data_IF_757910414177
#
_entry.id   IF_757910414177
#
_cell.length_a   1.000
_cell.length_b   1.000
_cell.length_c   1.000
_cell.angle_alpha   90.00
_cell.angle_beta   90.00
_cell.angle_gamma   90.00
#
_symmetry.space_group_name_H-M   'P 1'
#
loop_
_entity.id
_entity.type
_entity.pdbx_description
1 polymer ?
#
# COMPACT_ATOMS: atom_id res chain seq x y z
N UNK A 1 -0.08 -29.42 -2.19
CA UNK A 1 -0.50 -28.55 -3.01
C UNK A 1 -1.45 -28.41 -2.65
N UNK A 2 -1.54 -26.69 -2.02
CA UNK A 2 -2.88 -26.51 -1.23
C UNK A 2 -3.71 -25.66 -2.64
N UNK A 3 -4.47 -26.69 -2.56
CA UNK A 3 -5.88 -26.50 -3.61
C UNK A 3 -6.21 -25.30 -2.84
N UNK A 4 -6.68 -24.19 -3.64
CA UNK A 4 -6.92 -23.01 -3.30
C UNK A 4 -8.31 -23.48 -4.13
N UNK A 5 -9.61 -23.55 -3.43
CA UNK A 5 -10.93 -23.76 -3.52
C UNK A 5 -11.03 -22.22 -4.27
N UNK A 6 -10.74 -22.45 -5.83
CA UNK A 6 -11.24 -20.90 -6.39
C UNK A 6 -12.56 -21.00 -6.56
N UNK A 7 -13.89 -19.88 -5.35
CA UNK A 7 -14.96 -19.97 -5.18
C UNK A 7 -15.16 -19.36 -7.05
N UNK A 8 -16.07 -19.99 -7.49
CA UNK A 8 -17.18 -19.90 -9.10
C UNK A 8 -17.70 -18.41 -8.46
N UNK A 9 -16.43 -17.38 -9.23
CA UNK A 9 -16.72 -16.00 -8.75
C UNK A 9 -17.82 -15.99 -10.26
N UNK A 10 -18.80 -15.51 -10.14
CA UNK A 10 -20.01 -15.58 -11.11
C UNK A 10 -19.54 -13.61 -11.06
N UNK A 11 -19.28 -13.26 -12.44
CA UNK A 11 -19.01 -11.91 -12.75
C UNK A 11 -20.04 -10.70 -12.26
N UNK A 12 -19.85 -9.98 -10.94
CA UNK A 12 -20.83 -9.10 -11.09
C UNK A 12 -21.30 -8.60 -11.97
N UNK A 13 -22.41 -8.07 -11.72
CA UNK A 13 -23.12 -7.35 -12.64
C UNK A 13 -22.58 -5.78 -12.40
N UNK A 14 -22.55 -5.04 -13.74
CA UNK A 14 -22.21 -3.64 -13.96
C UNK A 14 -22.64 -2.72 -12.99
N UNK A 15 -23.84 -3.03 -12.71
CA UNK A 15 -25.23 -1.99 -12.02
C UNK A 15 -25.29 -1.81 -10.34
N UNK A 16 -24.72 -3.41 -10.26
CA UNK A 16 -24.99 -3.69 -8.77
C UNK A 16 -23.24 -3.43 -8.58
N UNK A 17 -22.19 -3.52 -9.33
CA UNK A 17 -20.49 -3.04 -8.87
C UNK A 17 -20.71 -1.58 -8.67
N UNK A 18 -21.19 -0.85 -9.75
CA UNK A 18 -21.11 0.71 -9.79
C UNK A 18 -22.07 1.14 -8.30
N UNK A 19 -23.22 0.15 -7.80
CA UNK A 19 -23.78 1.07 -6.41
C UNK A 19 -22.97 0.87 -5.37
N UNK A 20 -22.48 -0.45 -5.22
CA UNK A 20 -21.87 -0.91 -4.07
C UNK A 20 -20.09 -0.21 -4.20
N UNK A 21 -19.57 0.15 -5.38
CA UNK A 21 -18.40 1.17 -5.24
C UNK A 21 -18.61 2.29 -4.43
N UNK A 22 -20.00 2.79 -5.02
CA UNK A 22 -20.39 4.50 -4.94
C UNK A 22 -20.88 4.24 -3.32
N UNK A 23 -21.06 3.23 -2.17
CA UNK A 23 -21.15 2.79 -1.86
C UNK A 23 -19.69 3.31 -0.38
N UNK A 24 -18.90 2.28 -0.99
CA UNK A 24 -17.75 2.36 -0.09
C UNK A 24 -16.41 3.57 -0.59
N UNK A 25 -16.77 4.07 -1.69
CA UNK A 25 -16.26 5.33 -1.87
C UNK A 25 -17.04 6.86 -1.13
N UNK A 26 -18.00 6.71 -1.09
CA UNK A 26 -18.64 7.34 0.27
C UNK A 26 -18.17 7.14 1.64
N UNK A 27 -18.00 5.97 2.08
CA UNK A 27 -17.00 5.72 3.64
C UNK A 27 -15.50 6.19 3.18
N UNK A 28 -14.85 5.95 2.50
CA UNK A 28 -13.93 6.26 2.04
C UNK A 28 -13.54 7.92 2.62
N UNK A 29 -14.29 8.65 1.73
CA UNK A 29 -14.63 10.16 2.11
C UNK A 29 -15.06 10.30 3.62
N UNK A 30 -15.90 9.62 4.28
CA UNK A 30 -16.06 10.24 5.82
C UNK A 30 -14.91 9.52 6.52
N UNK A 31 -14.06 8.20 6.22
CA UNK A 31 -13.02 8.32 6.54
C UNK A 31 -11.70 9.13 6.75
N UNK A 32 -11.64 9.70 5.58
CA UNK A 32 -10.67 10.85 5.56
C UNK A 32 -11.05 11.89 6.30
N UNK A 33 -12.16 12.74 6.11
CA UNK A 33 -12.55 13.31 7.05
C UNK A 33 -12.33 13.36 8.76
N UNK A 34 -12.36 11.55 9.17
CA UNK A 34 -12.20 11.57 10.46
C UNK A 34 -10.49 11.48 10.84
N UNK A 35 -10.15 10.83 9.96
CA UNK A 35 -8.60 11.26 9.70
C UNK A 35 -7.81 12.78 9.50
N UNK A 36 -8.61 13.51 9.26
CA UNK A 36 -8.42 15.22 9.47
C UNK A 36 -8.63 15.51 10.34
N UNK A 37 -10.14 15.22 10.96
CA UNK A 37 -10.40 16.27 12.46
C UNK A 37 -9.72 15.29 13.61
N UNK A 38 -9.76 13.90 13.72
CA UNK A 38 -8.95 13.29 14.59
C UNK A 38 -7.22 13.31 14.75
N UNK A 39 -6.85 13.95 13.56
CA UNK A 39 -5.52 14.14 13.35
C UNK A 39 -4.77 12.95 13.15
N UNK A 40 -5.12 12.03 12.61
CA UNK A 40 -4.35 10.72 12.23
C UNK A 40 -3.33 10.66 11.18
N UNK A 41 -3.00 9.55 10.73
CA UNK A 41 -1.53 9.15 10.06
C UNK A 41 -1.79 8.03 9.39
N UNK A 42 -2.41 7.77 8.37
CA UNK A 42 -2.60 6.09 8.05
C UNK A 42 -2.17 5.80 6.87
N UNK A 43 -1.30 5.01 6.64
CA UNK A 43 -0.67 4.46 5.46
C UNK A 43 -1.29 3.15 4.73
N UNK A 44 -1.97 3.39 3.88
CA UNK A 44 -2.52 1.71 3.23
C UNK A 44 -1.08 1.32 1.97
N UNK A 45 -0.74 0.23 2.33
CA UNK A 45 0.02 -0.52 1.72
C UNK A 45 -0.26 -1.27 0.71
N UNK A 46 -0.40 -1.24 -0.55
CA UNK A 46 -0.25 -2.15 -1.62
C UNK A 46 0.77 -3.06 -2.26
N UNK A 47 1.07 -4.18 -2.12
CA UNK A 47 1.61 -4.96 -2.65
C UNK A 47 0.95 -6.34 -3.82
N UNK A 48 1.83 -6.49 -4.38
CA UNK A 48 1.12 -7.50 -5.20
C UNK A 48 2.89 -7.48 -6.66
N UNK A 49 2.13 -8.87 -7.98
CA UNK A 49 2.70 -8.69 -9.03
C UNK A 49 2.65 -7.79 -9.61
N UNK A 50 3.57 -7.47 -10.56
CA UNK A 50 3.33 -6.33 -11.91
C UNK A 50 2.14 -6.78 -12.63
N UNK A 51 1.41 -5.38 -13.28
CA UNK A 51 -0.27 -6.19 -13.84
C UNK A 51 -1.30 -6.57 -12.93
N UNK A 52 -1.53 -6.88 -11.06
CA UNK A 52 -2.27 -6.96 -10.11
C UNK A 52 -3.21 -6.08 -10.37
N UNK A 53 -3.02 -4.81 -10.60
CA UNK A 53 -4.59 -3.92 -10.67
C UNK A 53 -4.06 -3.07 -8.90
N UNK A 54 -2.99 -2.97 -8.63
CA UNK A 54 -2.37 -2.24 -7.40
C UNK A 54 -2.81 -0.28 -8.05
N UNK A 55 -2.20 0.07 -9.07
CA UNK A 55 -2.34 1.51 -9.39
C UNK A 55 -3.49 1.67 -9.80
N UNK A 56 -4.35 1.05 -10.84
CA UNK A 56 -5.79 1.17 -11.16
C UNK A 56 -6.43 1.02 -9.45
N UNK A 57 -6.62 -0.15 -8.36
CA UNK A 57 -7.40 0.00 -7.03
C UNK A 57 -6.98 1.50 -6.61
N UNK A 58 -5.42 1.90 -6.37
CA UNK A 58 -5.33 3.37 -5.44
C UNK A 58 -5.97 4.56 -6.58
N UNK A 59 -5.93 4.27 -8.07
CA UNK A 59 -6.90 5.31 -8.46
C UNK A 59 -8.05 5.69 -8.06
N UNK A 60 -8.98 4.63 -7.98
CA UNK A 60 -10.78 4.38 -7.77
C UNK A 60 -10.67 4.65 -6.91
N UNK A 61 -10.19 4.00 -5.81
CA UNK A 61 -9.68 4.68 -3.70
C UNK A 61 -9.84 6.32 -3.75
N UNK A 62 -8.76 6.77 -4.72
CA UNK A 62 -8.54 8.13 -4.19
C UNK A 62 -9.02 9.21 -4.70
N UNK A 63 -10.34 8.73 -5.60
CA UNK A 63 -10.57 9.52 -7.18
C UNK A 63 -11.52 10.71 -6.47
N UNK A 64 -11.93 10.52 -5.53
CA UNK A 64 -12.73 11.74 -4.21
C UNK A 64 -12.46 12.06 -3.37
N UNK A 65 -11.16 11.80 -2.91
CA UNK A 65 -10.11 11.90 -1.63
C UNK A 65 -9.55 13.70 -1.94
N UNK A 66 -9.75 14.35 -0.90
CA UNK A 66 -9.34 15.70 -0.67
C UNK A 66 -7.43 15.81 -0.93
N UNK A 67 -7.21 16.44 -2.15
CA UNK A 67 -5.50 15.80 -2.42
C UNK A 67 -4.74 16.36 -1.47
N UNK A 68 -4.76 17.41 -0.59
CA UNK A 68 -4.35 17.94 0.19
C UNK A 68 -3.96 17.50 1.46
N UNK A 69 -4.96 16.10 1.59
CA UNK A 69 -4.80 15.29 2.41
C UNK A 69 -4.57 13.57 2.08
N UNK A 70 -4.35 13.21 0.91
CA UNK A 70 -4.41 12.09 0.37
C UNK A 70 -2.90 12.02 -0.61
N UNK A 71 -1.89 11.56 -0.46
CA UNK A 71 -0.37 11.25 -1.46
C UNK A 71 -0.85 9.79 -1.29
N UNK A 72 -0.32 9.86 -2.90
CA UNK A 72 0.08 8.26 -3.29
C UNK A 72 2.20 8.48 -3.61
N UNK A 73 2.41 7.32 -3.09
CA UNK A 73 4.04 7.08 -2.87
C UNK A 73 4.27 5.72 -4.08
N UNK A 74 5.45 6.22 -5.42
CA UNK A 74 5.64 4.91 -6.30
C UNK A 74 7.27 5.44 -6.15
N UNK A 75 7.90 4.60 -5.49
CA UNK A 75 9.47 5.08 -5.50
C UNK A 75 10.45 4.58 -6.40
N UNK A 76 9.73 3.27 -7.66
CA UNK A 76 10.29 2.84 -8.43
C UNK A 76 11.58 1.54 -7.91
N UNK A 77 12.70 1.58 -8.90
CA UNK A 77 13.77 0.72 -8.54
C UNK A 77 14.76 1.57 -7.90
N UNK A 78 15.30 1.13 -6.79
CA UNK A 78 16.57 1.87 -5.64
C UNK A 78 17.53 1.80 -6.34
N UNK A 79 18.12 2.97 -6.22
CA UNK A 79 19.62 2.98 -6.20
C UNK A 79 20.88 2.48 -5.19
N UNK A 80 21.99 2.26 -5.67
CA UNK A 80 22.63 0.87 -4.67
C UNK A 80 22.56 2.19 -3.27
N UNK A 81 22.72 3.38 -3.04
CA UNK A 81 22.80 4.13 -1.98
C UNK A 81 21.48 3.82 -0.90
N UNK A 82 19.91 3.71 -1.53
CA UNK A 82 18.62 3.42 -1.17
C UNK A 82 18.53 1.78 -0.91
N UNK A 83 18.99 1.22 -1.61
CA UNK A 83 19.32 0.21 -1.35
C UNK A 83 19.97 -0.74 -0.25
N UNK A 84 21.33 -0.04 0.30
CA UNK A 84 21.43 -0.01 1.22
C UNK A 84 20.98 0.15 2.88
N UNK A 85 19.90 1.34 2.73
CA UNK A 85 19.12 2.11 3.59
C UNK A 85 17.52 1.96 3.01
N UNK A 86 17.00 1.17 2.66
CA UNK A 86 15.94 0.59 2.71
C UNK A 86 15.11 1.02 3.17
N UNK A 87 14.65 1.02 4.14
CA UNK A 87 12.94 1.58 5.03
C UNK A 87 13.22 3.11 5.26
N UNK A 88 14.18 3.23 4.75
CA UNK A 88 14.70 5.26 5.30
C UNK A 88 13.97 5.53 3.87
N UNK A 89 14.29 5.17 2.72
CA UNK A 89 13.57 5.79 1.39
C UNK A 89 12.15 5.73 1.86
N UNK A 90 11.30 4.72 2.35
CA UNK A 90 10.28 5.17 2.65
C UNK A 90 9.50 5.85 3.89
N UNK A 91 10.65 5.69 4.89
CA UNK A 91 10.37 6.49 6.20
C UNK A 91 10.06 8.00 5.74
N UNK A 92 10.83 8.83 4.88
CA UNK A 92 10.52 9.70 4.34
C UNK A 92 9.20 10.14 3.98
N UNK A 93 8.42 8.96 3.22
CA UNK A 93 7.69 9.35 2.84
C UNK A 93 5.98 8.99 3.69
N UNK A 94 6.25 8.78 4.81
CA UNK A 94 5.25 8.31 5.83
C UNK A 94 4.12 9.24 6.13
N UNK A 95 2.73 9.41 6.77
CA UNK A 95 2.19 10.01 6.60
C UNK A 95 2.62 11.26 7.55
N UNK A 96 1.93 12.17 7.11
CA UNK A 96 1.94 13.62 8.55
C UNK A 96 0.73 13.44 8.93
N UNK A 97 0.49 14.60 10.31
CA UNK A 97 -1.20 14.14 10.78
C UNK A 97 -2.41 14.62 9.37
N UNK A 98 -3.26 14.07 10.04
CA UNK A 98 -4.24 14.17 9.19
C UNK A 98 -4.14 13.59 7.68
N UNK A 99 -2.90 12.90 7.57
CA UNK A 99 -2.78 12.56 6.02
C UNK A 99 -3.35 10.95 5.82
N UNK A 100 -3.47 10.48 4.74
CA UNK A 100 -3.91 9.60 4.31
C UNK A 100 -2.64 8.80 3.16
N UNK A 101 -1.54 8.38 2.95
CA UNK A 101 -0.79 7.79 2.26
C UNK A 101 -0.72 6.41 1.63
N UNK A 102 -1.01 5.95 0.69
CA UNK A 102 -1.37 4.83 -0.58
C UNK A 102 0.28 4.55 -1.13
N UNK A 103 0.80 3.59 -0.69
CA UNK A 103 2.13 2.97 -1.13
C UNK A 103 1.75 2.21 -2.39
N UNK A 104 2.12 2.73 -3.53
CA UNK A 104 2.19 1.49 -4.57
C UNK A 104 3.50 1.07 -4.57
N UNK A 105 3.55 -0.60 -3.96
CA UNK A 105 4.51 -0.70 -3.26
C UNK A 105 5.22 -0.40 -1.76
N UNK A 106 5.96 -0.94 -1.21
CA UNK A 106 6.33 -0.59 0.01
C UNK A 106 7.89 -1.07 0.29
N UNK A 107 8.39 -0.53 1.36
CA UNK A 107 9.09 -1.52 2.75
C UNK A 107 9.00 -2.74 2.41
N UNK A 108 8.13 -3.60 2.50
CA UNK A 108 7.38 -5.26 2.33
C UNK A 108 8.14 -5.81 0.64
N UNK A 109 8.25 -5.18 0.14
CA UNK A 109 8.53 -5.50 -1.89
C UNK A 109 10.21 -6.29 -1.16
N UNK A 110 11.11 -5.67 -0.38
CA UNK A 110 12.28 -6.44 0.03
C UNK A 110 12.31 -8.25 0.37
N UNK A 111 11.29 -8.47 0.97
CA UNK A 111 10.56 -9.66 1.89
C UNK A 111 9.93 -10.46 0.64
N UNK A 112 8.59 -9.62 -0.11
CA UNK A 112 7.90 -10.63 -1.19
C UNK A 112 8.78 -10.91 -2.67
N UNK A 113 9.02 -9.96 -2.97
CA UNK A 113 9.81 -9.87 -4.22
C UNK A 113 11.36 -9.82 -4.75
N UNK A 114 11.95 -8.79 -3.54
CA UNK A 114 13.36 -8.90 -4.18
C UNK A 114 14.23 -9.92 -3.52
N UNK A 115 14.04 -10.64 -2.49
CA UNK A 115 14.68 -12.45 -1.69
C UNK A 115 14.00 -12.91 -2.78
N UNK A 116 12.98 -13.20 -3.33
CA UNK A 116 12.52 -14.12 -4.23
C UNK A 116 13.15 -14.16 -5.24
N UNK A 117 13.50 -13.15 -6.11
CA UNK A 117 14.16 -12.85 -7.29
C UNK A 117 16.02 -12.57 -7.22
N UNK A 118 16.20 -13.12 -6.07
CA UNK A 118 17.33 -13.17 -5.68
C UNK A 118 18.12 -11.29 -5.36
N UNK A 119 17.40 -10.26 -5.99
CA UNK A 119 17.73 -9.07 -5.63
C UNK A 119 18.37 -8.20 -4.37
N UNK A 120 18.12 -9.71 -3.18
CA UNK A 120 18.18 -9.34 -1.71
C UNK A 120 18.43 -10.41 -0.69
N UNK A 121 19.76 -10.83 0.02
CA UNK A 121 19.69 -11.83 0.59
C UNK A 121 19.15 -11.89 1.77
N UNK A 122 18.85 -13.13 2.51
CA UNK A 122 18.77 -13.25 3.77
C UNK A 122 19.30 -12.13 4.65
N UNK A 123 20.37 -12.33 4.78
CA UNK A 123 21.07 -10.57 5.83
C UNK A 123 20.51 -9.39 5.36
N UNK A 124 20.67 -9.34 3.64
CA UNK A 124 19.82 -7.97 3.16
C UNK A 124 18.97 -7.51 4.19
N UNK A 125 17.80 -8.57 3.71
CA UNK A 125 16.04 -8.42 4.57
C UNK A 125 16.15 -8.23 5.85
N UNK A 126 17.11 -9.13 6.81
CA UNK A 126 17.13 -9.29 8.30
C UNK A 126 17.72 -7.43 8.40
N UNK A 127 18.50 -7.40 7.87
CA UNK A 127 19.18 -5.72 8.49
C UNK A 127 18.41 -4.40 8.28
N UNK A 128 17.59 -4.79 6.48
CA UNK A 128 16.80 -3.17 6.07
C UNK A 128 15.58 -3.26 6.06
N UNK A 129 14.96 -4.05 6.72
CA UNK A 129 13.14 -4.29 6.72
C UNK A 129 13.24 -3.97 8.43
N UNK A 130 11.95 -3.59 8.77
CA UNK A 130 12.03 -3.02 10.34
C UNK A 130 11.27 -4.27 10.91
N UNK A 131 11.55 -5.02 12.00
CA UNK A 131 10.65 -5.75 12.37
C UNK A 131 9.50 -5.96 13.83
N UNK A 132 8.90 -6.21 13.78
CA UNK A 132 7.64 -5.62 14.93
C UNK A 132 8.18 -5.41 15.84
N UNK A 133 9.27 -6.30 16.50
CA UNK A 133 10.10 -5.76 17.95
C UNK A 133 10.68 -3.99 17.67
N UNK A 134 11.08 -3.66 16.60
CA UNK A 134 11.40 -2.37 16.39
C UNK A 134 10.57 -0.99 16.50
N UNK A 135 9.18 -1.23 16.74
CA UNK A 135 7.97 -0.52 16.35
C UNK A 135 8.16 -0.69 17.90
N UNK A 136 8.13 -1.67 19.06
CA UNK A 136 7.60 -1.44 20.24
C UNK A 136 8.42 -0.36 21.22
N UNK A 137 9.38 -0.22 20.48
CA UNK A 137 10.46 0.60 21.01
C UNK A 137 10.38 2.03 21.25
#
# INVERSE_FOLDING_TARGET
MIEFDIPNYRRIDSKLYEKEKRKLLIELVKLQNWIIQEKKKIAVVFEGRDTAGKTGSISVLSKYLIPKHCRLVKLGIPTARESKNWFQRYEKQLPGVGELVFFDRSWYTRALVESTMGYCTKGCLLYTSPSPRDEAL
#
